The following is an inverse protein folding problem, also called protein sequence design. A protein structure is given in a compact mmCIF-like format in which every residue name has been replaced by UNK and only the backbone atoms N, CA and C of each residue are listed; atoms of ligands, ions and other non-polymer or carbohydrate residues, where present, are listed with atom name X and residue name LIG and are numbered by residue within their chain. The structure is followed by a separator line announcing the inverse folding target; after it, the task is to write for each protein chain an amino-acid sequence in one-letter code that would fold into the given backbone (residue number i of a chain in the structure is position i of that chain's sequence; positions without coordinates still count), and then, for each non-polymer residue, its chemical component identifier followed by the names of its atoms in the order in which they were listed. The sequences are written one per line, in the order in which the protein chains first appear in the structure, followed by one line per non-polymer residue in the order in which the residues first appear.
data_IF_671368756406
#
_entry.id   IF_671368756406
#
_cell.length_a   1.000
_cell.length_b   1.000
_cell.length_c   1.000
_cell.angle_alpha   90.00
_cell.angle_beta   90.00
_cell.angle_gamma   90.00
#
_symmetry.space_group_name_H-M   'P 1'
#
loop_
_entity.id
_entity.type
_entity.pdbx_description
1 polymer ?
#
# COMPACT_ATOMS: atom_id res chain seq x y z
N UNK A 1 2.35 -16.29 -8.09
CA UNK A 1 2.96 -15.27 -8.37
C UNK A 1 3.05 -14.40 -6.75
N UNK A 2 4.31 -13.66 -6.79
CA UNK A 2 4.50 -12.74 -5.71
C UNK A 2 4.04 -11.59 -5.87
N UNK A 3 2.98 -11.12 -5.34
CA UNK A 3 2.40 -9.54 -5.48
C UNK A 3 3.42 -8.36 -5.12
N UNK A 4 2.94 -7.28 -5.76
CA UNK A 4 4.34 -6.21 -5.51
C UNK A 4 4.44 -5.82 -3.85
N UNK A 5 3.16 -5.80 -3.28
CA UNK A 5 3.10 -5.57 -2.12
C UNK A 5 4.31 -6.90 -1.21
N UNK A 6 4.39 -8.16 -1.56
CA UNK A 6 4.63 -9.08 -1.22
C UNK A 6 6.10 -8.98 -1.14
N UNK A 7 6.80 -8.61 -2.14
CA UNK A 7 7.65 -7.99 -2.85
C UNK A 7 8.60 -6.99 -2.15
N UNK A 8 8.38 -6.31 -0.87
CA UNK A 8 8.48 -5.45 -0.33
C UNK A 8 9.15 -5.75 0.69
N UNK A 9 8.92 -6.90 1.40
CA UNK A 9 9.07 -7.94 2.14
C UNK A 9 10.56 -8.48 1.86
N UNK A 10 10.93 -8.34 1.03
CA UNK A 10 12.53 -9.17 0.53
C UNK A 10 13.38 -7.64 0.61
N UNK A 11 12.74 -6.16 0.24
CA UNK A 11 13.57 -5.44 0.80
C UNK A 11 13.93 -5.00 2.63
N UNK A 12 15.35 -5.37 2.28
CA UNK A 12 16.28 -5.48 3.98
C UNK A 12 16.02 -4.24 4.70
N UNK A 13 15.65 -2.67 4.02
CA UNK A 13 15.55 -1.41 4.69
C UNK A 13 13.78 -0.98 4.43
N UNK A 14 13.04 -2.19 4.20
CA UNK A 14 11.49 -2.08 4.55
C UNK A 14 11.05 -1.94 5.63
N UNK A 15 9.70 -0.99 6.50
CA UNK A 15 9.66 -1.25 7.66
C UNK A 15 10.56 -0.75 8.41
N UNK A 16 12.12 -0.40 8.47
CA UNK A 16 13.18 -0.01 9.38
C UNK A 16 12.65 1.31 9.95
N UNK A 17 12.82 1.14 11.47
CA UNK A 17 12.53 2.92 11.87
C UNK A 17 10.69 2.56 12.31
N UNK A 18 9.88 1.89 11.75
CA UNK A 18 8.43 1.82 11.85
C UNK A 18 8.09 1.60 13.55
N UNK A 19 7.24 2.58 14.20
CA UNK A 19 6.84 2.37 15.31
C UNK A 19 5.55 1.49 15.38
N UNK A 20 4.59 1.79 14.74
CA UNK A 20 3.12 1.08 14.30
C UNK A 20 2.75 0.46 12.81
N UNK A 21 2.28 -0.20 13.03
CA UNK A 21 1.77 -0.92 11.67
C UNK A 21 0.53 -1.06 11.66
N UNK A 22 -0.45 -0.68 10.40
CA UNK A 22 -1.86 -1.23 10.60
C UNK A 22 -1.95 -1.48 9.17
N UNK A 23 -3.14 -2.45 8.62
CA UNK A 23 -3.14 -3.48 7.85
C UNK A 23 -4.36 -4.03 7.66
N UNK A 24 -4.78 -3.97 6.11
CA UNK A 24 -5.93 -4.46 6.52
C UNK A 24 -6.47 -4.44 5.41
N UNK A 25 -7.84 -4.35 4.44
CA UNK A 25 -8.56 -4.60 3.31
C UNK A 25 -9.80 -4.04 2.94
N UNK A 26 -9.97 -3.48 1.62
CA UNK A 26 -11.12 -2.27 1.36
C UNK A 26 -11.90 -2.82 0.19
N UNK A 27 -12.88 -2.44 -0.52
CA UNK A 27 -13.69 -2.36 -1.48
C UNK A 27 -13.21 -1.35 -2.46
N UNK A 28 -12.94 -0.42 -2.69
CA UNK A 28 -12.88 0.64 -3.89
C UNK A 28 -14.36 1.15 -4.73
N UNK A 29 -14.57 1.91 -5.27
CA UNK A 29 -16.00 1.93 -5.72
C UNK A 29 -16.16 1.29 -6.86
N UNK A 30 -14.70 0.47 -7.83
CA UNK A 30 -14.59 -0.07 -8.98
C UNK A 30 -14.97 -1.57 -8.20
N UNK A 31 -15.54 -1.88 -7.35
CA UNK A 31 -15.43 -3.24 -7.01
C UNK A 31 -13.88 -4.22 -6.50
N UNK A 32 -12.94 -3.45 -6.66
CA UNK A 32 -11.39 -3.69 -6.45
C UNK A 32 -11.46 -4.01 -4.91
N UNK A 33 -10.67 -5.09 -4.75
CA UNK A 33 -10.18 -5.84 -3.35
C UNK A 33 -9.07 -4.73 -3.38
N UNK A 34 -8.89 -3.54 -2.52
CA UNK A 34 -7.40 -2.75 -2.13
C UNK A 34 -6.76 -3.57 -1.10
N UNK A 35 -5.81 -3.83 -0.68
CA UNK A 35 -5.39 -4.22 0.68
C UNK A 35 -4.29 -3.01 0.98
N UNK A 36 -4.27 -2.84 2.07
CA UNK A 36 -3.63 -1.79 2.74
C UNK A 36 -2.58 -2.16 3.64
N UNK A 37 -1.42 -0.99 3.79
CA UNK A 37 -0.48 -1.14 4.58
C UNK A 37 0.02 0.40 5.16
N UNK A 38 0.14 0.62 6.39
CA UNK A 38 0.22 2.08 7.11
C UNK A 38 1.57 1.73 7.59
N UNK A 39 2.64 2.79 7.64
CA UNK A 39 3.40 2.57 8.51
C UNK A 39 3.56 3.89 9.37
N UNK A 40 3.66 3.81 10.37
CA UNK A 40 3.82 5.09 11.38
C UNK A 40 5.18 4.78 11.47
N UNK A 41 6.08 6.10 11.19
CA UNK A 41 7.22 6.54 11.78
C UNK A 41 6.97 7.62 12.90
N UNK A 42 8.02 8.23 13.68
CA UNK A 42 8.18 9.24 14.30
C UNK A 42 7.65 10.57 13.58
N UNK A 43 8.09 10.74 12.47
CA UNK A 43 7.79 12.09 12.52
C UNK A 43 6.71 12.03 10.94
N UNK A 44 6.81 10.99 10.55
CA UNK A 44 6.03 10.37 9.26
C UNK A 44 5.11 9.68 9.13
N UNK A 45 4.37 8.91 7.89
CA UNK A 45 3.55 8.31 7.48
C UNK A 45 4.01 7.19 6.28
N UNK A 46 4.33 6.12 5.99
CA UNK A 46 3.93 5.90 4.34
C UNK A 46 2.93 4.70 4.50
N UNK A 47 2.38 5.18 3.16
CA UNK A 47 0.51 3.99 2.88
C UNK A 47 1.38 3.58 1.65
N UNK A 48 0.49 1.99 1.73
CA UNK A 48 0.60 1.31 0.58
C UNK A 48 -0.74 1.28 0.56
N UNK A 49 -0.99 1.05 -0.92
CA UNK A 49 -2.27 0.91 -1.17
C UNK A 49 -1.96 -0.56 -2.53
N UNK A 50 -2.18 -1.43 -2.50
CA UNK A 50 -2.47 -2.78 -3.31
C UNK A 50 -3.99 -3.16 -3.85
N UNK A 51 -3.67 -3.15 -5.20
CA UNK A 51 -4.64 -3.77 -5.94
C UNK A 51 -4.18 -5.30 -6.44
N UNK A 52 -4.59 -6.30 -5.90
CA UNK A 52 -4.54 -7.33 -6.77
C UNK A 52 -5.28 -8.75 -7.47
N UNK A 53 -5.46 -9.22 -8.53
CA UNK A 53 -6.49 -9.85 -8.96
C UNK A 53 -5.86 -11.40 -9.61
N UNK A 54 -5.80 -12.15 -8.72
CA UNK A 54 -5.21 -13.68 -9.07
C UNK A 54 -5.96 -14.28 -10.19
N UNK A 55 -7.61 -13.89 -10.61
CA UNK A 55 -8.09 -14.73 -11.98
C UNK A 55 -7.81 -13.53 -13.25
N UNK A 56 -7.11 -12.69 -13.01
CA UNK A 56 -7.28 -11.96 -14.21
C UNK A 56 -5.50 -12.52 -14.98
N UNK A 57 -5.69 -13.07 -16.31
CA UNK A 57 -4.37 -13.75 -16.93
C UNK A 57 -3.19 -12.51 -16.91
N UNK A 58 -3.37 -11.38 -17.12
CA UNK A 58 -2.16 -10.56 -16.98
C UNK A 58 -2.18 -9.44 -15.73
N UNK A 59 -3.02 -10.40 -14.76
CA UNK A 59 -2.75 -9.87 -13.26
C UNK A 59 -2.78 -8.29 -12.66
N UNK A 60 -3.79 -7.16 -12.56
CA UNK A 60 -3.57 -5.93 -11.77
C UNK A 60 -3.02 -6.29 -10.97
N UNK A 61 -1.43 -6.27 -10.71
CA UNK A 61 -0.68 -6.21 -9.49
C UNK A 61 -0.42 -4.65 -9.11
N UNK A 62 -1.41 -3.79 -8.71
CA UNK A 62 -0.78 -2.51 -8.90
C UNK A 62 -0.79 -1.92 -7.43
N UNK A 63 0.94 -1.29 -6.51
CA UNK A 63 0.85 -1.18 -5.28
C UNK A 63 1.09 0.31 -6.14
N UNK A 64 0.51 1.44 -5.41
CA UNK A 64 0.34 2.48 -5.09
C UNK A 64 1.46 3.07 -3.72
N UNK A 65 2.22 4.15 -3.39
CA UNK A 65 2.98 4.59 -2.20
C UNK A 65 2.61 5.56 -2.00
N UNK A 66 1.79 5.93 -0.80
CA UNK A 66 2.58 7.76 -0.67
C UNK A 66 2.97 7.83 0.58
N UNK A 67 3.73 8.91 0.79
CA UNK A 67 4.19 9.18 1.99
C UNK A 67 4.41 10.76 2.40
N UNK A 68 4.13 11.17 3.33
CA UNK A 68 3.79 12.27 3.99
C UNK A 68 3.56 12.92 5.75
N UNK A 69 3.64 13.70 5.97
CA UNK A 69 3.54 14.20 7.48
C UNK A 69 1.97 13.15 8.32
N UNK A 70 1.35 13.52 7.92
CA UNK A 70 0.16 12.89 7.73
C UNK A 70 -0.48 11.73 7.49
N UNK A 71 -1.10 11.09 8.25
CA UNK A 71 -2.21 10.15 6.86
C UNK A 71 -2.74 10.34 6.06
N UNK A 72 -3.96 11.07 6.25
CA UNK A 72 -4.24 11.62 5.41
C UNK A 72 -3.61 12.52 3.96
N UNK A 73 -2.78 12.80 4.29
CA UNK A 73 -1.83 13.91 3.14
C UNK A 73 -1.32 12.61 2.05
N UNK A 74 -0.82 11.26 3.16
CA UNK A 74 -0.34 9.92 2.37
C UNK A 74 -1.13 9.16 1.83
N UNK A 75 -2.20 9.16 2.03
CA UNK A 75 -3.24 8.64 1.45
C UNK A 75 -3.45 9.23 0.30
N UNK A 76 -4.00 10.48 0.26
CA UNK A 76 -4.48 11.39 -0.81
C UNK A 76 -3.04 11.12 -1.87
N UNK A 77 -1.95 11.22 -1.72
CA UNK A 77 -0.97 11.14 -2.35
C UNK A 77 -0.52 9.20 -3.37
N UNK A 78 -1.26 8.15 -2.03
CA UNK A 78 -1.46 7.14 -2.81
C UNK A 78 -2.33 6.90 -3.65
N UNK A 79 -3.66 7.43 -2.85
CA UNK A 79 -4.95 6.99 -4.47
C UNK A 79 -4.82 8.02 -5.91
N UNK A 80 -3.91 9.17 -5.67
CA UNK A 80 -3.37 9.61 -7.02
C UNK A 80 -2.97 8.80 -7.52
N UNK A 81 -2.15 8.13 -7.44
CA UNK A 81 -1.10 6.98 -7.78
C UNK A 81 -1.56 5.65 -8.37
N UNK A 82 -3.09 5.32 -7.93
CA UNK A 82 -4.06 4.32 -8.59
C UNK A 82 -5.04 4.65 -8.94
N UNK A 83 -4.97 5.28 -9.61
CA UNK A 83 -5.66 6.12 -10.75
C UNK A 83 -5.18 5.46 -12.25
#
# INVERSE_FOLDING_TARGET
MKSKLEALFDDKNFSVGVKDCETGVMINEHQDLVTYMFLFYQDSVEVFLSVFDEDVPYGRDILAKGAADTLDDAVALALDKLE
#
